data_IF_464018437782
#
_entry.id   IF_464018437782
#
_cell.length_a   1.000
_cell.length_b   1.000
_cell.length_c   1.000
_cell.angle_alpha   90.00
_cell.angle_beta   90.00
_cell.angle_gamma   90.00
#
_symmetry.space_group_name_H-M   'P 1'
#
loop_
_entity.id
_entity.type
_entity.pdbx_description
1 polymer ?
#
# COMPACT_ATOMS: atom_id res chain seq x y z
N UNK A 1 16.57 5.00 4.50
CA UNK A 1 16.79 5.79 5.09
C UNK A 1 15.56 6.55 6.20
N UNK A 2 14.22 6.96 5.72
CA UNK A 2 13.22 7.40 6.74
C UNK A 2 12.69 5.72 7.57
N UNK A 3 12.85 4.40 6.98
CA UNK A 3 12.24 4.04 8.32
C UNK A 3 13.55 3.89 9.11
N UNK A 4 14.95 3.95 8.77
CA UNK A 4 16.00 3.45 9.42
C UNK A 4 16.18 5.07 10.43
N UNK A 5 16.08 5.97 10.07
CA UNK A 5 15.49 7.22 10.93
C UNK A 5 14.38 6.62 12.06
N UNK A 6 13.29 6.08 11.61
CA UNK A 6 12.11 6.09 12.85
C UNK A 6 12.63 4.63 13.72
N UNK A 7 13.13 3.55 12.98
CA UNK A 7 13.44 2.89 13.84
C UNK A 7 14.76 3.00 15.07
N UNK A 8 15.56 4.06 14.33
CA UNK A 8 16.66 4.70 15.30
C UNK A 8 16.02 5.85 16.68
N UNK A 9 14.49 6.14 16.60
CA UNK A 9 13.99 7.12 17.48
C UNK A 9 14.00 8.57 17.05
N UNK A 10 14.74 8.68 15.87
CA UNK A 10 14.63 9.90 15.19
C UNK A 10 13.47 10.32 14.16
N UNK A 11 12.85 11.64 14.07
CA UNK A 11 11.62 12.04 13.35
C UNK A 11 12.19 11.44 11.30
N UNK A 12 11.23 11.41 10.39
CA UNK A 12 11.08 11.71 9.28
C UNK A 12 10.43 12.02 8.09
N UNK A 13 10.81 12.53 7.06
CA UNK A 13 9.78 13.30 6.27
C UNK A 13 9.00 12.27 5.99
N UNK A 14 7.63 12.43 5.79
CA UNK A 14 7.13 11.51 4.82
C UNK A 14 6.73 12.83 3.46
N UNK A 15 7.33 12.82 2.20
CA UNK A 15 6.41 13.42 1.05
C UNK A 15 5.02 13.18 0.69
N UNK A 16 4.54 14.21 0.67
CA UNK A 16 2.58 13.76 0.33
C UNK A 16 2.84 14.06 -1.75
N UNK A 17 2.17 12.71 -1.77
CA UNK A 17 1.92 12.85 -3.76
C UNK A 17 0.55 13.82 -4.56
N UNK A 18 0.42 14.34 -4.62
CA UNK A 18 -0.57 15.14 -5.21
C UNK A 18 -1.19 14.25 -6.50
N UNK A 19 -2.03 13.30 -6.51
CA UNK A 19 -2.67 12.62 -7.87
C UNK A 19 -3.19 13.40 -9.02
N UNK A 20 -3.58 14.41 -8.71
CA UNK A 20 -4.30 15.64 -9.25
C UNK A 20 -2.73 15.88 -10.47
N UNK A 21 -2.08 16.25 -10.15
CA UNK A 21 -0.94 17.10 -10.74
C UNK A 21 -0.28 16.16 -11.08
N UNK A 22 0.03 15.21 -10.54
CA UNK A 22 1.10 13.62 -10.70
C UNK A 22 1.94 14.54 -10.24
N UNK A 23 2.23 14.89 -9.12
CA UNK A 23 4.01 15.50 -8.80
C UNK A 23 3.92 15.43 -7.45
N UNK A 24 5.23 15.43 -6.70
CA UNK A 24 4.75 15.61 -4.99
C UNK A 24 4.95 16.87 -5.08
N UNK A 25 4.22 17.09 -4.04
CA UNK A 25 4.04 18.18 -2.98
C UNK A 25 5.04 18.72 -2.53
N UNK A 26 5.12 20.31 -2.42
CA UNK A 26 6.35 20.40 -1.79
C UNK A 26 5.94 20.61 -0.17
N UNK A 27 5.14 20.14 0.05
CA UNK A 27 4.08 19.68 1.52
C UNK A 27 4.87 18.43 1.61
N UNK A 28 5.40 18.65 3.03
CA UNK A 28 5.71 17.38 3.78
C UNK A 28 5.48 17.13 5.37
N UNK A 29 5.28 16.09 5.52
CA UNK A 29 4.35 15.62 6.88
C UNK A 29 5.56 15.25 7.79
N UNK A 30 5.78 15.65 8.88
CA UNK A 30 7.11 14.72 9.69
C UNK A 30 6.05 14.05 10.69
N UNK A 31 7.17 12.46 10.38
CA UNK A 31 6.47 11.19 11.09
C UNK A 31 7.28 11.49 12.38
N UNK A 32 6.41 10.91 13.04
CA UNK A 32 7.77 10.88 14.53
C UNK A 32 7.83 9.22 14.92
N UNK A 33 9.36 8.73 15.72
CA UNK A 33 8.82 7.34 16.11
C UNK A 33 7.99 6.77 17.25
N UNK A 34 7.07 5.60 16.23
CA UNK A 34 6.11 4.70 17.24
C UNK A 34 6.29 3.42 17.72
N UNK A 35 5.72 2.89 18.41
CA UNK A 35 6.37 1.55 18.56
C UNK A 35 5.54 0.42 17.55
N UNK A 36 4.48 0.93 16.90
CA UNK A 36 4.21 0.51 15.55
C UNK A 36 4.09 1.02 14.19
N UNK A 37 4.77 1.04 13.45
CA UNK A 37 4.63 1.44 12.29
C UNK A 37 4.26 0.43 10.88
N UNK A 38 2.94 1.18 10.29
CA UNK A 38 2.32 0.27 9.07
C UNK A 38 2.69 0.82 8.02
N UNK A 39 3.88 0.13 6.92
CA UNK A 39 4.31 0.23 5.66
C UNK A 39 3.10 -0.31 4.73
N UNK A 40 2.50 1.26 4.02
CA UNK A 40 1.64 0.03 2.84
C UNK A 40 1.89 1.26 1.80
N UNK A 41 1.28 -0.43 0.76
CA UNK A 41 1.93 0.24 -0.64
C UNK A 41 2.24 -0.80 -1.83
N UNK A 42 1.56 -0.62 -2.90
CA UNK A 42 1.22 -2.02 -3.64
C UNK A 42 2.69 -2.71 -4.15
N UNK A 43 3.83 -2.27 -3.89
CA UNK A 43 5.27 -2.71 -4.01
C UNK A 43 6.17 -2.86 -2.80
N UNK A 44 5.59 -2.81 -1.80
CA UNK A 44 6.61 -2.62 -0.52
C UNK A 44 7.15 -3.73 -0.11
N UNK A 45 6.06 -5.23 -0.62
CA UNK A 45 6.83 -6.56 -0.03
C UNK A 45 7.87 -6.83 -1.65
N UNK A 46 7.74 -6.01 -2.61
CA UNK A 46 8.52 -6.55 -3.83
C UNK A 46 10.14 -6.50 -3.33
N UNK A 47 10.46 -5.18 -2.49
CA UNK A 47 11.91 -4.50 -2.02
C UNK A 47 12.23 -5.16 -0.75
N UNK A 48 13.33 -6.24 -0.95
CA UNK A 48 14.23 -6.97 -0.13
C UNK A 48 14.76 -5.49 1.49
N UNK A 49 15.13 -4.73 0.75
CA UNK A 49 15.48 -3.21 1.92
C UNK A 49 14.19 -3.28 2.87
N UNK A 50 13.16 -2.82 2.28
CA UNK A 50 11.81 -3.03 3.25
C UNK A 50 11.04 -3.97 3.89
N UNK A 51 11.30 -5.21 3.52
CA UNK A 51 11.18 -6.48 3.83
C UNK A 51 11.67 -6.72 5.27
N UNK A 52 13.10 -6.43 4.87
CA UNK A 52 14.44 -6.57 6.18
C UNK A 52 13.66 -5.76 7.45
N UNK A 53 13.09 -4.90 7.16
CA UNK A 53 12.29 -4.02 8.24
C UNK A 53 10.84 -4.52 9.10
N UNK A 54 10.11 -5.46 8.50
CA UNK A 54 8.90 -5.72 8.52
C UNK A 54 9.17 -7.42 9.29
N UNK A 55 8.21 -6.94 10.98
CA UNK A 55 8.02 -8.41 11.88
C UNK A 55 7.03 -8.87 11.37
N UNK A 56 6.26 -8.53 10.39
CA UNK A 56 4.58 -8.79 10.02
C UNK A 56 4.52 -8.22 8.36
N UNK A 57 4.28 -9.28 7.21
CA UNK A 57 4.27 -9.21 6.06
C UNK A 57 2.72 -9.54 5.40
N UNK A 58 1.86 -8.38 5.17
CA UNK A 58 0.64 -8.87 4.66
C UNK A 58 -0.02 -8.73 3.47
N UNK A 59 -0.13 -9.04 2.94
CA UNK A 59 -1.15 -9.18 1.12
C UNK A 59 -2.32 -9.10 1.16
N UNK A 60 -3.03 -8.34 1.00
CA UNK A 60 -4.41 -7.64 0.43
C UNK A 60 -4.98 -8.05 -0.78
N UNK A 61 -5.64 -9.47 -0.99
CA UNK A 61 -6.00 -9.93 -1.91
C UNK A 61 -7.07 -9.54 -2.36
N UNK A 62 -8.05 -9.20 -3.02
CA UNK A 62 -9.25 -9.00 -4.01
C UNK A 62 -8.96 -9.55 -5.92
N UNK A 63 -10.15 -10.10 -6.01
CA UNK A 63 -10.32 -10.24 -7.48
C UNK A 63 -9.99 -9.04 -8.21
N UNK A 64 -9.45 -9.55 -9.38
CA UNK A 64 -9.27 -8.26 -10.68
C UNK A 64 -10.35 -7.37 -10.66
N UNK A 65 -10.94 -7.87 -11.16
CA UNK A 65 -12.83 -7.18 -11.69
C UNK A 65 -13.19 -6.08 -10.45
N UNK A 66 -13.05 -6.67 -9.25
CA UNK A 66 -13.43 -5.72 -7.48
C UNK A 66 -12.24 -4.68 -7.56
N UNK A 67 -10.78 -4.84 -8.04
CA UNK A 67 -10.12 -3.91 -7.45
C UNK A 67 -10.21 -3.22 -8.79
N UNK A 68 -10.63 -3.20 -10.58
CA UNK A 68 -10.71 -2.61 -11.29
C UNK A 68 -12.23 -1.52 -11.05
N UNK A 69 -13.16 -2.26 -10.60
CA UNK A 69 -13.95 -1.11 -10.28
C UNK A 69 -13.80 -0.16 -9.28
N UNK A 70 -13.24 -0.88 -8.21
CA UNK A 70 -12.94 0.00 -7.42
C UNK A 70 -12.27 1.11 -7.86
N UNK A 71 -11.11 1.08 -8.46
CA UNK A 71 -9.77 1.48 -9.01
C UNK A 71 -10.75 3.01 -10.24
N UNK A 72 -11.30 2.51 -11.16
CA UNK A 72 -12.72 3.73 -12.26
C UNK A 72 -13.24 3.90 -10.81
N UNK A 73 -14.02 3.62 -10.31
CA UNK A 73 -14.44 5.01 -9.23
C UNK A 73 -13.90 5.74 -8.14
N UNK A 74 -12.86 5.31 -8.09
CA UNK A 74 -11.98 5.91 -7.28
C UNK A 74 -11.12 7.37 -8.19
N UNK A 75 -10.50 6.77 -9.41
CA UNK A 75 -10.31 8.00 -10.39
C UNK A 75 -10.86 8.86 -10.82
N UNK A 76 -11.77 8.50 -10.97
CA UNK A 76 -13.59 9.68 -11.34
C UNK A 76 -13.58 10.45 -10.22
N UNK A 77 -14.23 10.27 -9.25
CA UNK A 77 -14.85 10.75 -7.84
C UNK A 77 -13.24 11.77 -7.57
N UNK A 78 -12.45 11.20 -7.21
CA UNK A 78 -11.08 11.89 -6.39
C UNK A 78 -10.29 12.21 -7.29
N UNK A 79 -10.18 11.98 -8.31
CA UNK A 79 -8.79 12.00 -9.13
C UNK A 79 -8.97 12.66 -10.44
N UNK A 80 -10.51 12.94 -10.79
CA UNK A 80 -10.67 13.60 -12.05
C UNK A 80 -10.84 12.62 -13.45
N UNK A 81 -10.20 12.03 -13.49
CA UNK A 81 -9.78 11.34 -15.00
C UNK A 81 -11.39 10.68 -15.48
N UNK A 82 -10.93 10.66 -17.03
CA UNK A 82 -11.79 10.06 -17.66
C UNK A 82 -11.48 8.93 -18.16
N UNK A 83 -12.99 7.69 -18.12
CA UNK A 83 -12.99 6.75 -18.03
C UNK A 83 -12.23 5.88 -19.27
N UNK A 84 -12.09 6.49 -20.47
CA UNK A 84 -10.49 6.43 -21.75
C UNK A 84 -9.60 6.25 -21.28
N UNK A 85 -8.86 7.42 -20.21
CA UNK A 85 -7.49 7.19 -19.86
C UNK A 85 -7.83 6.63 -18.64
N UNK A 86 -8.60 6.31 -17.64
CA UNK A 86 -8.57 4.74 -16.90
C UNK A 86 -8.13 4.02 -17.34
N UNK A 87 -8.81 3.38 -18.44
CA UNK A 87 -8.46 2.09 -19.21
C UNK A 87 -7.76 2.25 -19.92
N UNK A 88 -7.41 3.06 -20.67
CA UNK A 88 -5.28 3.00 -21.18
C UNK A 88 -4.68 2.60 -20.17
N UNK A 89 -4.19 3.96 -18.76
CA UNK A 89 -3.25 3.45 -18.09
C UNK A 89 -3.84 2.01 -17.75
N UNK A 90 -4.75 1.24 -17.51
CA UNK A 90 -4.73 0.21 -17.11
C UNK A 90 -4.88 -1.36 -17.57
N UNK A 91 -4.98 -1.09 -18.91
CA UNK A 91 -4.52 -1.94 -19.90
C UNK A 91 -2.77 -1.85 -20.01
N UNK A 92 -2.09 -0.80 -20.02
CA UNK A 92 -0.48 -0.60 -20.83
C UNK A 92 0.34 -0.46 -19.68
N UNK A 93 -0.56 -0.32 -18.30
CA UNK A 93 0.72 -0.20 -17.37
C UNK A 93 0.31 -0.57 -16.15
N UNK A 94 -0.91 -0.77 -15.49
CA UNK A 94 -1.46 -1.42 -14.24
C UNK A 94 -1.38 -2.72 -13.97
N UNK A 95 -1.94 -3.09 -15.28
CA UNK A 95 -2.19 -4.61 -15.58
C UNK A 95 -0.94 -5.26 -15.61
N UNK A 96 -0.18 -5.03 -16.21
CA UNK A 96 0.94 -5.76 -16.49
C UNK A 96 1.92 -5.41 -15.17
N UNK A 97 2.33 -4.28 -14.92
CA UNK A 97 2.95 -4.20 -13.81
C UNK A 97 2.51 -4.62 -12.26
N UNK A 98 1.19 -5.00 -12.52
CA UNK A 98 0.82 -5.62 -11.25
C UNK A 98 1.03 -7.44 -11.37
N UNK A 99 0.87 -8.17 -12.57
CA UNK A 99 1.45 -9.43 -12.57
C UNK A 99 2.73 -9.79 -12.88
N UNK A 100 3.22 -8.62 -13.34
CA UNK A 100 4.80 -8.61 -12.85
C UNK A 100 5.31 -8.61 -11.64
N UNK A 101 4.74 -7.61 -11.25
CA UNK A 101 5.71 -7.25 -9.59
C UNK A 101 4.71 -7.12 -8.03
N UNK A 102 3.81 -6.83 -8.53
CA UNK A 102 2.93 -6.85 -7.20
C UNK A 102 2.40 -8.28 -6.75
N UNK A 103 2.06 -8.87 -8.04
CA UNK A 103 1.28 -10.30 -7.41
C UNK A 103 2.13 -11.59 -6.66
N UNK A 104 3.30 -11.26 -7.52
CA UNK A 104 4.51 -12.35 -6.96
C UNK A 104 4.88 -11.88 -5.66
N UNK A 105 4.72 -10.14 -5.65
CA UNK A 105 5.65 -10.26 -4.16
C UNK A 105 4.56 -10.78 -2.98
N UNK A 106 3.21 -11.31 -2.89
CA UNK A 106 2.12 -11.79 -2.19
C UNK A 106 3.46 -13.24 -1.80
N UNK A 107 3.95 -13.82 -2.39
CA UNK A 107 5.30 -14.90 -1.77
C UNK A 107 6.11 -14.51 -0.83
N UNK A 108 5.83 -13.00 -0.49
CA UNK A 108 6.97 -12.91 0.80
C UNK A 108 6.12 -12.19 2.03
N UNK A 109 4.77 -12.77 1.93
CA UNK A 109 3.50 -12.02 2.82
C UNK A 109 3.47 -13.32 3.74
N UNK A 110 3.44 -13.31 5.17
CA UNK A 110 3.14 -14.17 6.77
C UNK A 110 2.07 -14.33 6.20
N UNK A 111 0.80 -13.39 5.67
CA UNK A 111 -0.66 -13.47 5.92
C UNK A 111 -0.80 -12.98 4.66
N UNK A 112 -2.10 -13.92 3.84
CA UNK A 112 -3.05 -13.03 2.95
C UNK A 112 -4.49 -12.81 3.63
N UNK A 113 -4.56 -11.79 3.33
CA UNK A 113 -5.84 -11.31 3.61
C UNK A 113 -6.94 -10.85 2.72
N UNK A 114 -8.02 -11.85 2.38
CA UNK A 114 -9.12 -11.60 1.41
C UNK A 114 -9.79 -11.00 1.96
N UNK A 115 -9.88 -9.38 0.24
CA UNK A 115 -10.65 -7.89 0.66
C UNK A 115 -11.90 -8.18 -0.59
N UNK A 116 -12.22 -9.12 -1.01
CA UNK A 116 -13.31 -8.89 -1.94
C UNK A 116 -14.51 -8.42 -1.31
N UNK A 117 -14.78 -8.57 -0.14
CA UNK A 117 -15.38 -7.54 1.16
C UNK A 117 -14.87 -7.17 2.11
N UNK A 118 -15.67 -6.38 3.06
CA UNK A 118 -15.40 -6.28 3.83
C UNK A 118 -15.15 -7.43 5.23
N UNK A 119 -13.83 -7.53 5.68
CA UNK A 119 -13.03 -8.62 6.37
C UNK A 119 -12.82 -8.00 7.84
N UNK A 120 -14.05 -7.51 8.81
CA UNK A 120 -13.32 -6.92 9.79
C UNK A 120 -12.90 -8.08 11.07
N UNK A 121 -13.17 -9.26 10.64
CA UNK A 121 -12.33 -10.15 11.32
C UNK A 121 -11.06 -10.54 10.78
N UNK A 122 -10.70 -10.30 9.59
CA UNK A 122 -9.35 -10.10 9.94
C UNK A 122 -8.36 -8.88 10.28
N UNK A 123 -8.71 -7.73 9.99
CA UNK A 123 -8.81 -6.65 11.46
C UNK A 123 -8.74 -6.86 12.71
N UNK A 124 -9.87 -7.34 13.18
CA UNK A 124 -9.58 -7.84 14.78
C UNK A 124 -8.69 -8.73 15.02
N UNK A 125 -7.83 -9.85 14.17
CA UNK A 125 -6.80 -10.92 14.07
C UNK A 125 -5.76 -10.11 14.35
N UNK A 126 -5.34 -9.07 13.39
CA UNK A 126 -4.35 -8.29 12.98
C UNK A 126 -4.14 -7.47 14.10
N UNK A 127 -5.05 -6.75 14.74
CA UNK A 127 -5.28 -5.84 16.13
C UNK A 127 -5.03 -6.55 17.26
N UNK A 128 -5.22 -7.50 17.22
CA UNK A 128 -5.31 -9.06 18.55
C UNK A 128 -3.43 -9.35 18.87
N UNK A 129 -2.99 -9.79 17.42
CA UNK A 129 -1.52 -9.65 16.99
C UNK A 129 -0.60 -8.33 17.77
N UNK A 130 -1.20 -7.58 17.09
CA UNK A 130 0.41 -6.26 17.48
C UNK A 130 -0.50 -5.71 18.96
N UNK A 131 -1.42 -6.18 19.61
CA UNK A 131 -1.66 -5.79 21.21
C UNK A 131 -0.75 -7.33 22.17
N UNK A 132 0.08 -8.31 20.91
CA UNK A 132 0.61 -8.78 21.98
C UNK A 132 2.24 -8.59 21.95
N UNK A 133 2.98 -7.65 21.14
CA UNK A 133 4.07 -7.34 20.96
C UNK A 133 4.46 -5.98 21.44
N UNK A 134 2.99 -5.30 21.82
CA UNK A 134 2.57 -4.08 22.79
C UNK A 134 3.43 -4.06 24.21
#
# INVERSE_FOLDING_TARGET
EHLQKLCSGARAPLPIYDFSTHLRSTEVRWLLPTPVLVIEGILVLQQPELRAFMDLKVFVEADPDVRALRRIERDQRERGRTMESIQQQFLDRVKPMHDRYVDPSRNHADIVIPNNQQNLEALRTLEARLRTVL
#
